data_IF_455852412001
#
_entry.id   IF_455852412001
#
_cell.length_a   1.000
_cell.length_b   1.000
_cell.length_c   1.000
_cell.angle_alpha   90.00
_cell.angle_beta   90.00
_cell.angle_gamma   90.00
#
_symmetry.space_group_name_H-M   'P 1'
#
loop_
_entity.id
_entity.type
_entity.pdbx_description
1 polymer ?
#
# COMPACT_ATOMS: atom_id res chain seq x y z
N UNK A 1 -68.03 -23.86 2.38
CA UNK A 1 -67.42 -22.78 1.78
C UNK A 1 -66.41 -22.21 2.56
N UNK A 2 -65.08 -22.84 2.41
CA UNK A 2 -63.82 -22.69 2.99
C UNK A 2 -63.46 -21.35 3.36
N UNK A 3 -63.43 -20.65 3.80
CA UNK A 3 -62.57 -19.10 3.28
C UNK A 3 -61.10 -18.94 3.83
N UNK A 4 -60.64 -19.31 2.86
CA UNK A 4 -58.54 -19.28 3.44
C UNK A 4 -58.34 -17.79 3.67
N UNK A 5 -58.55 -17.59 5.06
CA UNK A 5 -57.40 -16.40 5.32
C UNK A 5 -56.14 -15.98 4.91
N UNK A 6 -55.81 -15.77 3.99
CA UNK A 6 -54.55 -15.54 4.00
C UNK A 6 -53.56 -14.43 4.84
N UNK A 7 -52.97 -14.40 5.85
CA UNK A 7 -52.73 -13.84 6.89
C UNK A 7 -50.97 -13.35 5.86
N UNK A 8 -51.24 -12.03 5.48
CA UNK A 8 -50.29 -11.68 5.20
C UNK A 8 -49.07 -10.85 6.37
N UNK A 9 -48.13 -11.67 6.74
CA UNK A 9 -47.55 -11.47 7.47
C UNK A 9 -46.39 -10.24 6.75
N UNK A 10 -47.34 -9.10 7.37
CA UNK A 10 -46.78 -7.58 7.36
C UNK A 10 -45.03 -7.95 7.97
N UNK A 11 -44.06 -7.97 7.35
CA UNK A 11 -42.93 -8.12 7.82
C UNK A 11 -42.45 -6.29 8.00
N UNK A 12 -41.75 -6.23 8.97
CA UNK A 12 -41.97 -4.70 9.12
C UNK A 12 -40.62 -3.94 8.62
N UNK A 13 -40.79 -3.65 7.46
CA UNK A 13 -40.16 -2.54 6.31
C UNK A 13 -39.24 -1.64 7.30
N UNK A 14 -37.78 -2.28 7.40
CA UNK A 14 -36.95 -1.77 7.98
C UNK A 14 -36.56 -0.82 7.21
N UNK A 15 -37.07 0.50 7.43
CA UNK A 15 -36.72 1.74 7.01
C UNK A 15 -35.08 2.22 6.76
N UNK A 16 -34.36 1.86 6.27
CA UNK A 16 -32.82 1.37 5.88
C UNK A 16 -32.83 3.19 6.09
N UNK A 17 -33.26 4.05 5.30
CA UNK A 17 -32.71 5.18 5.13
C UNK A 17 -33.23 6.00 6.41
N UNK A 18 -34.02 5.84 7.72
CA UNK A 18 -34.19 6.19 9.11
C UNK A 18 -33.05 5.24 9.36
N UNK A 19 -31.93 4.40 9.25
CA UNK A 19 -30.95 4.33 9.94
C UNK A 19 -29.75 4.82 9.11
N UNK A 20 -30.20 5.18 8.23
CA UNK A 20 -28.63 6.11 7.62
C UNK A 20 -28.97 7.51 8.53
N UNK A 21 -29.88 7.76 8.44
CA UNK A 21 -30.06 9.17 8.36
C UNK A 21 -29.29 9.55 10.13
N UNK A 22 -29.78 8.43 10.94
CA UNK A 22 -29.67 7.98 12.47
C UNK A 22 -27.84 8.17 12.78
N UNK A 23 -27.44 7.21 11.68
CA UNK A 23 -25.58 6.67 11.18
C UNK A 23 -24.94 8.24 11.03
N UNK A 24 -25.42 9.05 10.16
CA UNK A 24 -25.13 10.47 9.69
C UNK A 24 -25.40 11.63 10.91
N UNK A 25 -26.19 11.43 11.88
CA UNK A 25 -26.49 12.28 13.28
C UNK A 25 -24.98 11.76 13.79
N UNK A 26 -24.79 10.63 14.00
CA UNK A 26 -23.65 10.18 15.02
C UNK A 26 -22.61 10.80 14.30
N UNK A 27 -22.51 10.33 13.32
CA UNK A 27 -21.02 10.92 12.58
C UNK A 27 -20.97 12.37 12.21
N UNK A 28 -21.57 12.94 12.27
CA UNK A 28 -21.78 14.44 12.48
C UNK A 28 -21.57 14.94 13.97
N UNK A 29 -21.77 14.50 15.12
CA UNK A 29 -21.75 14.44 16.49
C UNK A 29 -20.43 14.17 16.71
N UNK A 30 -19.83 13.25 16.24
CA UNK A 30 -18.74 13.22 16.64
C UNK A 30 -17.63 14.12 16.33
N UNK A 31 -17.84 14.77 15.03
CA UNK A 31 -16.82 15.22 14.33
C UNK A 31 -17.36 16.38 15.16
N UNK A 32 -18.21 17.19 15.51
CA UNK A 32 -18.70 18.08 16.31
C UNK A 32 -18.29 18.55 17.77
N UNK A 33 -18.08 17.16 18.50
CA UNK A 33 -18.01 16.70 19.65
C UNK A 33 -16.62 15.97 20.55
N UNK A 34 -16.32 15.34 19.67
CA UNK A 34 -15.33 14.29 20.25
C UNK A 34 -13.82 15.64 20.43
N UNK A 35 -12.62 15.20 21.45
CA UNK A 35 -12.03 16.05 22.03
C UNK A 35 -10.82 16.24 20.59
N UNK A 36 -10.14 14.89 20.19
CA UNK A 36 -9.47 15.16 18.81
C UNK A 36 -10.57 15.14 17.48
N UNK A 37 -8.91 15.87 16.47
CA UNK A 37 -9.89 15.92 15.20
C UNK A 37 -9.52 13.94 14.69
N UNK A 38 -11.28 14.11 13.98
CA UNK A 38 -11.40 12.78 13.32
C UNK A 38 -11.42 12.80 12.03
N UNK A 39 -10.48 11.93 11.39
CA UNK A 39 -10.39 11.39 10.04
C UNK A 39 -11.51 11.35 9.75
N UNK A 40 -12.67 11.36 8.94
CA UNK A 40 -14.14 11.06 8.77
C UNK A 40 -14.05 9.63 7.76
N UNK A 41 -12.84 10.03 6.60
CA UNK A 41 -12.69 8.63 5.91
C UNK A 41 -12.27 7.25 6.01
N UNK A 42 -11.38 7.40 7.31
CA UNK A 42 -11.21 5.89 8.32
C UNK A 42 -12.15 5.80 9.37
N UNK A 43 -13.36 6.84 9.64
CA UNK A 43 -14.11 6.71 10.56
C UNK A 43 -15.12 5.48 9.57
N UNK A 44 -15.33 5.94 8.28
CA UNK A 44 -16.34 5.08 7.25
C UNK A 44 -15.55 4.08 7.04
N UNK A 45 -14.24 3.61 6.78
CA UNK A 45 -13.89 2.24 6.46
C UNK A 45 -13.90 1.81 7.92
N UNK A 46 -13.76 2.42 8.85
CA UNK A 46 -14.05 1.24 10.62
C UNK A 46 -15.79 1.29 10.31
N UNK A 47 -16.71 1.95 10.17
CA UNK A 47 -18.21 1.61 10.04
C UNK A 47 -18.59 0.48 8.80
N UNK A 48 -18.27 0.63 7.78
CA UNK A 48 -17.95 -0.35 6.62
C UNK A 48 -17.68 -1.92 7.16
N UNK A 49 -16.31 -1.64 7.47
CA UNK A 49 -15.71 -3.26 8.18
C UNK A 49 -16.51 -3.55 9.29
N UNK A 50 -16.76 -2.49 10.72
CA UNK A 50 -17.90 -3.16 11.95
C UNK A 50 -18.79 -4.04 11.09
N UNK A 51 -19.41 -3.21 10.10
CA UNK A 51 -20.85 -4.08 9.61
C UNK A 51 -20.72 -5.15 8.21
N UNK A 52 -19.74 -5.11 7.92
CA UNK A 52 -19.30 -6.49 7.41
C UNK A 52 -18.74 -7.99 8.19
N UNK A 53 -17.98 -7.69 9.49
CA UNK A 53 -17.24 -8.39 10.40
C UNK A 53 -18.54 -8.68 11.11
N UNK A 54 -19.92 -8.06 11.18
CA UNK A 54 -20.70 -8.63 11.96
C UNK A 54 -21.67 -9.66 11.03
N UNK A 55 -21.36 -10.46 9.40
CA UNK A 55 -21.75 -11.24 8.85
C UNK A 55 -21.04 -11.98 9.20
N UNK A 56 -19.65 -12.51 9.39
CA UNK A 56 -19.14 -13.24 9.17
C UNK A 56 -17.36 -12.57 9.75
N UNK A 57 -16.39 -13.66 10.24
CA UNK A 57 -15.29 -13.21 10.53
C UNK A 57 -14.21 -13.31 9.58
N UNK A 58 -14.80 -13.37 8.14
CA UNK A 58 -13.82 -13.82 7.11
C UNK A 58 -14.15 -12.43 5.99
N UNK A 59 -15.18 -11.95 6.40
CA UNK A 59 -15.46 -10.50 4.99
C UNK A 59 -14.96 -9.42 6.16
N UNK A 60 -14.49 -8.31 4.98
CA UNK A 60 -13.84 -7.26 5.98
C UNK A 60 -13.70 -6.19 4.07
N UNK A 61 -13.82 -5.06 4.69
CA UNK A 61 -13.98 -4.10 4.02
C UNK A 61 -12.16 -3.84 3.59
N UNK A 62 -11.60 -3.96 2.15
CA UNK A 62 -10.35 -3.04 2.17
C UNK A 62 -10.53 -1.70 1.80
N UNK A 63 -9.75 -0.58 1.67
CA UNK A 63 -9.71 0.38 1.53
C UNK A 63 -8.81 0.28 0.16
N UNK A 64 -8.95 1.09 -0.57
CA UNK A 64 -8.06 1.13 -2.36
C UNK A 64 -6.23 0.40 -2.08
N UNK A 65 -5.78 1.72 -0.98
CA UNK A 65 -4.53 1.24 -0.31
C UNK A 65 -4.34 0.15 -0.20
N UNK A 66 -5.15 -0.61 0.80
CA UNK A 66 -5.04 -1.97 1.34
C UNK A 66 -5.20 -2.89 0.29
N UNK A 67 -5.75 -2.90 -0.55
CA UNK A 67 -6.53 -4.20 -1.77
C UNK A 67 -5.02 -3.75 -2.60
N UNK A 68 -4.42 -2.56 -3.12
CA UNK A 68 -3.33 -2.53 -4.08
C UNK A 68 -2.10 -3.33 -3.38
N UNK A 69 -2.17 -3.08 -2.27
CA UNK A 69 -0.64 -3.71 -0.99
C UNK A 69 -0.86 -5.20 -0.67
N UNK A 70 -2.26 -5.67 -0.67
CA UNK A 70 -2.59 -6.79 -0.77
C UNK A 70 -2.27 -8.07 -1.88
N UNK A 71 -2.90 -7.16 -2.84
CA UNK A 71 -2.55 -7.38 -4.45
C UNK A 71 -0.84 -8.02 -4.77
N UNK A 72 -0.16 -6.64 -4.78
CA UNK A 72 1.71 -6.43 -4.46
C UNK A 72 2.06 -7.72 -3.56
N UNK A 73 1.76 -7.82 -2.50
CA UNK A 73 2.06 -9.17 -1.26
C UNK A 73 1.69 -10.52 -2.37
N UNK A 74 0.64 -10.71 -2.80
CA UNK A 74 -0.06 -12.18 -3.02
C UNK A 74 1.10 -12.22 -4.65
N UNK A 75 0.77 -10.87 -5.70
CA UNK A 75 1.68 -11.21 -6.86
C UNK A 75 3.00 -11.11 -6.64
N UNK A 76 3.14 -11.37 -5.69
CA UNK A 76 5.04 -10.71 -5.33
C UNK A 76 5.75 -9.86 -6.56
N UNK A 77 5.03 -9.08 -6.90
CA UNK A 77 5.43 -7.88 -7.99
C UNK A 77 4.78 -6.29 -8.10
N UNK A 78 5.45 -5.51 -8.48
CA UNK A 78 4.59 -4.24 -8.19
C UNK A 78 5.41 -3.38 -9.00
N UNK A 79 4.73 -1.74 -9.97
CA UNK A 79 5.20 -1.30 -10.60
C UNK A 79 6.22 -0.03 -9.84
N UNK A 80 7.67 -0.47 -10.12
CA UNK A 80 7.91 0.94 -9.46
C UNK A 80 10.02 0.94 -9.71
N UNK A 81 10.77 1.58 -8.98
CA UNK A 81 11.79 1.69 -9.51
C UNK A 81 13.05 0.76 -9.47
N UNK A 82 12.80 -0.07 -8.20
CA UNK A 82 13.88 -1.16 -7.18
C UNK A 82 14.71 -0.35 -6.98
N UNK A 83 14.42 0.58 -6.01
CA UNK A 83 15.13 1.55 -4.50
C UNK A 83 14.55 0.84 -3.78
N UNK A 84 15.42 0.27 -2.48
CA UNK A 84 15.97 0.30 -1.02
C UNK A 84 15.85 2.00 -0.15
N UNK A 85 14.92 1.71 0.16
CA UNK A 85 14.76 3.12 0.94
C UNK A 85 14.57 3.09 2.50
N UNK A 86 15.37 3.72 2.98
CA UNK A 86 14.56 4.63 4.50
C UNK A 86 14.54 6.04 4.83
N UNK A 87 14.36 6.31 5.87
CA UNK A 87 13.77 8.03 6.48
C UNK A 87 14.83 8.11 7.40
N UNK A 88 15.96 8.99 6.79
CA UNK A 88 16.73 9.42 7.39
C UNK A 88 16.97 11.23 7.73
N UNK A 89 16.43 11.72 8.98
CA UNK A 89 16.39 13.07 9.50
C UNK A 89 15.77 14.25 8.57
N UNK A 90 13.84 13.21 8.52
CA UNK A 90 13.15 13.73 8.05
C UNK A 90 13.02 13.71 6.40
N UNK A 91 14.05 13.16 5.54
CA UNK A 91 14.42 12.97 3.89
C UNK A 91 14.37 11.29 3.78
N UNK A 92 13.95 10.88 2.48
CA UNK A 92 14.29 9.59 1.85
C UNK A 92 15.65 9.10 1.47
N UNK A 93 16.51 8.34 2.29
CA UNK A 93 17.89 7.62 1.92
C UNK A 93 17.67 6.28 1.11
N UNK A 94 18.58 6.29 -0.14
CA UNK A 94 18.37 5.40 -0.79
C UNK A 94 19.52 4.49 0.36
N UNK A 95 19.14 3.40 0.29
CA UNK A 95 19.86 2.29 1.27
C UNK A 95 21.09 1.47 -0.38
N UNK A 96 20.05 1.21 -0.87
CA UNK A 96 20.69 -0.19 -1.96
C UNK A 96 19.37 0.37 -3.44
N UNK A 97 19.96 0.50 -4.31
CA UNK A 97 19.19 0.17 -5.55
C UNK A 97 19.26 -1.11 -5.76
N UNK A 98 18.13 -1.77 -6.52
CA UNK A 98 18.38 -2.82 -6.96
C UNK A 98 18.98 -2.92 -8.35
N UNK A 99 19.63 -4.54 -8.28
CA UNK A 99 20.62 -4.70 -9.48
C UNK A 99 19.36 -4.84 -10.53
N UNK A 100 19.54 -4.48 -12.01
CA UNK A 100 18.93 -4.47 -13.11
C UNK A 100 17.55 -3.73 -13.39
N UNK A 101 17.46 -2.93 -12.33
CA UNK A 101 16.05 -2.20 -12.14
C UNK A 101 16.26 -1.02 -12.91
N UNK A 102 15.01 0.18 -12.85
CA UNK A 102 15.44 1.02 -13.35
C UNK A 102 15.85 2.24 -12.68
N UNK A 103 15.90 2.02 -11.57
CA UNK A 103 17.09 3.03 -11.01
C UNK A 103 18.33 2.57 -10.88
N UNK A 104 18.82 1.48 -11.13
CA UNK A 104 20.12 1.52 -11.03
C UNK A 104 20.95 1.10 -12.14
N UNK A 105 19.95 1.24 -13.32
CA UNK A 105 20.04 1.52 -14.55
C UNK A 105 20.51 3.24 -15.00
N UNK A 106 19.31 3.92 -14.11
CA UNK A 106 19.42 5.09 -14.38
C UNK A 106 20.85 5.68 -13.57
N UNK A 107 21.41 4.82 -12.85
CA UNK A 107 22.45 5.91 -11.89
C UNK A 107 22.27 6.18 -10.24
N UNK A 108 21.20 5.77 -10.23
CA UNK A 108 21.20 6.34 -8.61
C UNK A 108 22.07 5.42 -7.70
N UNK A 109 22.02 5.61 -6.60
CA UNK A 109 23.11 4.77 -5.85
C UNK A 109 23.10 4.67 -4.31
N UNK A 110 23.39 3.79 -3.51
CA UNK A 110 23.36 4.18 -2.06
C UNK A 110 24.29 5.61 -1.52
N UNK A 111 23.24 5.69 -0.55
CA UNK A 111 23.79 7.22 0.23
C UNK A 111 23.34 8.70 -0.54
N UNK A 112 22.34 8.21 -1.83
CA UNK A 112 21.76 9.39 -2.31
C UNK A 112 20.61 10.05 -1.31
N UNK A 113 20.04 10.89 -0.86
CA UNK A 113 18.71 11.70 -0.59
C UNK A 113 17.83 11.60 -1.58
N UNK A 114 17.17 11.96 -1.69
CA UNK A 114 15.85 11.76 -2.53
C UNK A 114 14.78 12.91 -1.89
N UNK A 115 15.36 14.32 -2.51
CA UNK A 115 14.86 15.83 -1.80
C UNK A 115 13.31 15.90 -2.25
N UNK A 116 12.59 15.87 -3.80
CA UNK A 116 11.71 15.34 -4.65
C UNK A 116 11.42 14.45 -5.10
N UNK A 117 10.16 14.43 -5.36
CA UNK A 117 9.40 13.13 -6.57
C UNK A 117 8.84 14.29 -6.93
N UNK A 118 8.31 14.11 -8.46
CA UNK A 118 7.56 15.09 -9.06
C UNK A 118 8.23 16.63 -8.76
N UNK A 119 7.62 17.45 -8.57
CA UNK A 119 7.16 18.53 -8.17
C UNK A 119 7.12 18.60 -6.61
N UNK A 120 6.74 17.87 -5.91
CA UNK A 120 6.38 17.57 -4.17
C UNK A 120 7.65 17.12 -3.57
N UNK A 121 8.06 18.25 -3.04
CA UNK A 121 8.93 18.31 -1.61
C UNK A 121 8.81 17.02 -0.76
N UNK A 122 9.77 15.96 -0.36
CA UNK A 122 9.97 15.07 0.51
C UNK A 122 9.66 15.00 1.57
N UNK A 123 10.38 16.02 2.27
CA UNK A 123 10.76 16.59 3.64
C UNK A 123 8.96 16.94 4.04
N UNK A 124 9.29 16.10 5.35
CA UNK A 124 7.78 16.16 5.89
C UNK A 124 6.71 15.07 5.65
N UNK A 125 7.37 14.29 4.72
CA UNK A 125 6.24 12.71 4.48
C UNK A 125 7.03 11.99 5.47
N UNK A 126 6.41 10.94 5.43
CA UNK A 126 6.71 10.00 6.04
C UNK A 126 6.97 8.89 5.37
N UNK A 127 7.82 7.83 5.36
CA UNK A 127 8.05 6.93 4.58
C UNK A 127 7.06 6.30 3.39
N UNK A 128 6.02 5.53 4.11
CA UNK A 128 4.56 5.11 3.12
C UNK A 128 4.73 5.88 2.28
N UNK A 129 4.09 7.40 2.57
CA UNK A 129 3.94 8.41 1.41
C UNK A 129 4.79 8.58 0.45
N UNK A 130 6.20 8.77 0.80
CA UNK A 130 7.34 8.82 -0.16
C UNK A 130 7.12 7.69 -1.64
N UNK A 131 7.19 6.05 -0.50
CA UNK A 131 7.10 5.26 -1.57
C UNK A 131 5.52 5.32 -2.58
N UNK A 132 5.10 5.65 -2.04
CA UNK A 132 3.31 5.72 -2.59
C UNK A 132 3.65 6.30 -3.59
N UNK A 133 4.02 7.69 -3.70
CA UNK A 133 4.45 8.29 -5.29
C UNK A 133 5.78 8.09 -5.56
N UNK A 134 6.49 7.16 -5.34
CA UNK A 134 7.85 6.70 -5.88
C UNK A 134 6.92 5.22 -6.77
N UNK A 135 5.67 4.60 -6.33
CA UNK A 135 5.63 4.00 -6.93
C UNK A 135 4.10 3.82 -8.03
N UNK A 136 3.81 3.61 -8.65
CA UNK A 136 2.68 3.71 -9.80
C UNK A 136 2.96 3.00 -10.97
N UNK A 137 1.98 3.41 -12.05
CA UNK A 137 1.82 2.09 -13.14
C UNK A 137 2.94 2.42 -14.40
N UNK A 138 3.05 0.79 -14.76
CA UNK A 138 4.31 0.13 -15.33
C UNK A 138 4.62 0.94 -16.66
N UNK A 139 5.49 1.40 -17.40
CA UNK A 139 5.44 2.07 -18.41
C UNK A 139 5.83 3.70 -17.77
N UNK A 140 4.97 4.30 -17.10
CA UNK A 140 4.95 6.11 -16.57
C UNK A 140 6.07 6.28 -16.23
N UNK A 141 6.60 7.33 -16.38
CA UNK A 141 7.73 7.89 -15.83
C UNK A 141 7.69 8.86 -15.11
N UNK A 142 8.98 8.94 -13.95
CA UNK A 142 9.12 9.54 -12.69
C UNK A 142 9.82 10.85 -13.06
N UNK A 143 10.42 12.08 -12.32
CA UNK A 143 11.11 12.53 -12.04
C UNK A 143 11.40 12.31 -10.69
N UNK A 144 12.96 11.69 -10.00
CA UNK A 144 13.58 12.24 -8.85
C UNK A 144 14.40 12.92 -8.82
N UNK A 145 14.15 14.33 -7.88
CA UNK A 145 15.65 15.03 -7.98
C UNK A 145 16.18 14.78 -6.20
N UNK A 146 17.66 14.59 -6.28
CA UNK A 146 18.33 13.35 -5.52
C UNK A 146 19.75 14.66 -5.02
N UNK A 147 19.72 14.62 -3.87
CA UNK A 147 21.06 14.82 -3.23
C UNK A 147 21.80 13.54 -2.88
N UNK A 148 23.65 14.33 -3.51
CA UNK A 148 24.28 13.18 -3.25
C UNK A 148 25.90 13.45 -3.01
N UNK A 149 26.35 12.87 -1.57
CA UNK A 149 27.50 13.47 -0.88
C UNK A 149 28.24 13.81 -2.59
N UNK A 150 29.01 15.03 -1.93
CA UNK A 150 30.51 15.24 -3.15
C UNK A 150 29.30 16.02 -4.59
N UNK A 151 28.23 16.56 -4.84
CA UNK A 151 27.91 17.03 -6.02
C UNK A 151 27.42 18.37 -5.20
N UNK A 152 27.75 19.29 -6.02
CA UNK A 152 27.38 20.37 -5.58
C UNK A 152 25.86 21.07 -6.03
N UNK A 153 25.11 20.47 -5.98
CA UNK A 153 24.05 20.11 -7.47
C UNK A 153 23.11 19.37 -7.04
N UNK A 154 21.54 19.41 -6.95
CA UNK A 154 21.07 18.73 -7.19
C UNK A 154 20.89 17.85 -8.70
N UNK A 155 20.66 16.68 -8.60
CA UNK A 155 20.65 15.46 -9.75
C UNK A 155 19.39 15.42 -10.04
N UNK A 156 19.26 15.19 -11.26
CA UNK A 156 17.22 15.06 -11.95
C UNK A 156 17.99 13.90 -12.19
N UNK A 157 16.58 12.64 -12.20
CA UNK A 157 16.64 11.28 -12.58
C UNK A 157 15.26 11.14 -13.12
N UNK A 158 15.37 11.06 -14.85
CA UNK A 158 14.00 10.86 -15.42
C UNK A 158 14.14 9.11 -15.42
N UNK A 159 12.99 8.69 -14.80
CA UNK A 159 13.33 7.20 -14.59
C UNK A 159 11.52 6.07 -15.17
N UNK A 160 12.15 5.42 -15.90
CA UNK A 160 10.24 4.52 -16.20
C UNK A 160 9.95 3.54 -15.20
N UNK A 161 8.87 3.18 -14.94
CA UNK A 161 8.53 2.37 -14.04
C UNK A 161 8.75 1.14 -14.54
N UNK A 162 9.11 -0.35 -14.02
CA UNK A 162 8.95 -1.54 -14.36
C UNK A 162 8.38 -1.83 -13.52
N UNK A 163 8.51 -3.40 -14.06
CA UNK A 163 7.41 -4.77 -13.00
C UNK A 163 8.94 -4.79 -11.95
N UNK A 164 8.73 -4.46 -10.31
CA UNK A 164 10.00 -5.08 -9.11
C UNK A 164 9.39 -6.28 -9.03
N UNK A 165 10.18 -7.09 -8.98
CA UNK A 165 9.91 -8.88 -8.04
C UNK A 165 10.79 -8.35 -7.30
N UNK A 166 9.61 -8.87 -5.88
CA UNK A 166 10.14 -9.44 -4.81
C UNK A 166 10.75 -10.58 -4.72
N UNK A 167 12.26 -10.38 -4.08
CA UNK A 167 12.87 -11.76 -4.16
C UNK A 167 12.42 -12.66 -2.56
N UNK A 168 11.02 -13.33 -2.75
CA UNK A 168 10.80 -14.12 -1.51
C UNK A 168 12.01 -15.86 -1.10
N UNK A 169 12.47 -15.83 -2.27
CA UNK A 169 13.41 -17.34 -2.08
C UNK A 169 15.04 -16.29 -1.85
N UNK A 170 15.42 -17.34 -1.00
CA UNK A 170 16.90 -16.73 -1.32
C UNK A 170 17.72 -18.08 -0.73
N UNK A 171 19.07 -18.35 -1.26
CA UNK A 171 19.43 -19.84 -1.44
C UNK A 171 21.24 -19.46 -1.13
N UNK A 172 21.57 -20.57 -0.77
CA UNK A 172 23.00 -20.31 -0.28
C UNK A 172 23.36 -21.74 -0.02
N UNK A 173 24.61 -22.27 -0.86
CA UNK A 173 25.59 -23.49 -0.50
C UNK A 173 26.72 -23.34 0.48
N UNK A 174 25.77 -23.83 1.73
CA UNK A 174 26.77 -24.33 2.84
C UNK A 174 28.12 -25.23 2.71
N UNK A 175 28.71 -25.30 3.45
CA UNK A 175 30.20 -26.30 3.72
C UNK A 175 29.43 -27.81 3.73
N UNK A 176 30.10 -28.45 2.72
CA UNK A 176 29.54 -29.93 2.61
C UNK A 176 28.87 -30.39 1.62
N UNK A 177 28.80 -29.24 0.65
CA UNK A 177 27.58 -29.13 -0.60
C UNK A 177 26.19 -29.53 -0.31
N UNK A 178 25.88 -28.63 0.77
CA UNK A 178 24.67 -28.85 1.75
C UNK A 178 23.95 -27.52 1.26
N UNK A 179 22.82 -27.75 0.08
CA UNK A 179 21.98 -26.36 -0.46
C UNK A 179 21.06 -25.89 1.18
N UNK A 180 21.10 -24.79 0.90
CA UNK A 180 20.05 -23.89 1.70
C UNK A 180 19.20 -23.30 1.47
N UNK A 181 17.95 -23.28 1.66
CA UNK A 181 16.80 -22.64 0.60
C UNK A 181 15.85 -21.96 1.85
N UNK A 182 16.05 -20.71 2.00
CA UNK A 182 14.80 -19.80 2.69
C UNK A 182 14.02 -19.02 2.30
N UNK A 183 12.78 -19.35 2.47
CA UNK A 183 11.69 -18.58 2.02
C UNK A 183 11.42 -17.27 2.96
N UNK A 184 11.18 -16.25 2.75
CA UNK A 184 11.29 -15.12 3.19
C UNK A 184 9.42 -14.63 3.45
N UNK A 185 8.65 -14.66 2.35
CA UNK A 185 7.78 -14.54 2.34
C UNK A 185 6.85 -16.06 0.85
N UNK A 186 5.54 -15.88 1.05
CA UNK A 186 4.71 -16.95 0.13
C UNK A 186 4.04 -15.54 -0.96
N UNK A 187 4.47 -15.99 -1.68
CA UNK A 187 3.72 -14.87 -3.07
C UNK A 187 3.45 -16.29 -4.80
N UNK A 188 3.22 -15.57 -5.49
CA UNK A 188 3.16 -16.26 -6.88
C UNK A 188 4.03 -16.77 -7.82
N UNK A 189 5.41 -15.68 -7.32
CA UNK A 189 6.37 -16.02 -7.66
C UNK A 189 7.06 -16.68 -6.85
N UNK A 190 6.98 -17.17 -5.62
CA UNK A 190 7.89 -18.46 -4.74
C UNK A 190 8.00 -20.05 -5.34
N UNK A 191 7.31 -20.49 -6.04
CA UNK A 191 7.37 -21.96 -6.53
C UNK A 191 8.50 -21.60 -7.78
N UNK A 192 8.44 -20.47 -8.67
CA UNK A 192 9.67 -20.56 -9.85
C UNK A 192 10.67 -20.66 -9.17
N UNK A 193 11.22 -19.21 -8.34
CA UNK A 193 12.10 -18.95 -7.70
C UNK A 193 13.01 -20.43 -6.56
N UNK A 194 12.24 -21.18 -6.50
CA UNK A 194 12.79 -22.06 -5.96
C UNK A 194 13.58 -22.75 -6.77
N UNK A 195 13.00 -23.19 -8.13
CA UNK A 195 13.16 -24.57 -8.94
C UNK A 195 14.98 -24.27 -9.74
#
# INVERSE_FOLDING_TARGET
INLFLINFSHAAEVNIYKNIDLFGEVLEKINQEYVDEVNQSESMDAAINGLLQSLDPYSAYMSPEIFNEMQTETSGAFGGLGIEVSMESGVVKVISPIDDTPAANAGIKAGDYIVKIEDIQVQGKTLSEAVDLMRGPVGSSIELTIRRRGEKKALKFNIIREIIEIQSVKTDLLEDNIGYIRLTSFNENSSEQIQ
#
